data_IF_543353531304
#
_entry.id   IF_543353531304
#
_cell.length_a   1.000
_cell.length_b   1.000
_cell.length_c   1.000
_cell.angle_alpha   90.00
_cell.angle_beta   90.00
_cell.angle_gamma   90.00
#
_symmetry.space_group_name_H-M   'P 1'
#
loop_
_entity.id
_entity.type
_entity.pdbx_description
1 polymer ?
#
# COMPACT_ATOMS: atom_id res chain seq x y z
N UNK A 1 10.70 -0.31 -1.66
CA UNK A 1 9.49 -1.00 -1.93
C UNK A 1 9.73 -2.04 -2.17
N UNK A 2 10.96 -2.47 -3.63
CA UNK A 2 11.44 -3.72 -3.90
C UNK A 2 12.38 -4.93 -2.77
N UNK A 3 12.84 -4.05 -2.37
CA UNK A 3 13.54 -4.64 -0.68
C UNK A 3 12.35 -5.31 0.46
N UNK A 4 11.46 -4.29 0.54
CA UNK A 4 9.94 -5.04 1.48
C UNK A 4 9.51 -5.56 1.12
N UNK A 5 9.45 -6.12 -0.37
CA UNK A 5 7.98 -6.98 -0.76
C UNK A 5 9.28 -8.50 -1.30
N UNK A 6 10.81 -8.46 -1.36
CA UNK A 6 11.62 -9.37 -1.43
C UNK A 6 11.59 -10.43 -0.24
N UNK A 7 11.26 -9.36 1.03
CA UNK A 7 11.17 -9.84 2.04
C UNK A 7 9.98 -10.97 3.04
N UNK A 8 9.09 -10.75 1.44
CA UNK A 8 8.06 -11.71 2.14
C UNK A 8 7.51 -12.08 3.40
N UNK A 9 7.28 -10.57 4.20
CA UNK A 9 6.29 -10.84 5.53
C UNK A 9 5.46 -10.42 5.15
N UNK A 10 4.26 -10.85 5.61
CA UNK A 10 2.62 -10.30 6.10
C UNK A 10 2.66 -8.45 5.95
N UNK A 11 3.42 -8.45 7.31
CA UNK A 11 3.55 -7.08 7.59
C UNK A 11 4.98 -6.75 7.29
N UNK A 12 5.56 -6.27 6.04
CA UNK A 12 6.50 -5.22 5.32
C UNK A 12 7.23 -4.59 6.78
N UNK A 13 8.34 -4.28 7.20
CA UNK A 13 8.70 -3.39 7.74
C UNK A 13 8.38 -1.92 7.63
N UNK A 14 8.65 -1.29 8.01
CA UNK A 14 8.29 0.47 8.09
C UNK A 14 9.87 0.94 6.55
N UNK A 15 9.53 1.73 5.88
CA UNK A 15 10.38 2.34 5.13
C UNK A 15 11.75 3.29 5.94
N UNK A 16 12.76 2.79 5.53
CA UNK A 16 13.83 2.78 5.73
C UNK A 16 14.71 4.40 5.78
N UNK A 17 13.98 5.24 4.99
CA UNK A 17 14.03 6.74 5.02
C UNK A 17 12.50 7.36 5.20
N UNK A 18 12.69 7.73 6.57
CA UNK A 18 11.65 9.04 7.16
C UNK A 18 11.08 9.82 6.28
N UNK A 19 11.11 10.04 4.99
CA UNK A 19 10.61 10.97 4.48
C UNK A 19 9.37 9.89 3.55
N UNK A 20 9.73 8.80 3.36
CA UNK A 20 8.57 8.10 2.50
C UNK A 20 7.38 7.63 3.77
N UNK A 21 6.20 7.52 3.21
CA UNK A 21 5.33 6.53 3.74
C UNK A 21 5.08 5.09 2.96
N UNK A 22 4.35 4.16 3.07
CA UNK A 22 4.04 3.02 2.73
C UNK A 22 2.40 1.94 2.58
N UNK A 23 2.19 2.07 1.60
CA UNK A 23 1.36 0.99 1.48
C UNK A 23 1.64 -0.31 1.30
N UNK A 24 0.82 -1.52 1.46
CA UNK A 24 0.89 -2.89 1.67
C UNK A 24 -0.35 -3.62 1.27
N UNK A 25 -0.06 -4.68 0.65
CA UNK A 25 -1.29 -5.18 0.28
C UNK A 25 -0.94 -6.91 0.03
N UNK A 26 -1.55 -7.56 0.97
CA UNK A 26 -1.36 -9.29 1.02
C UNK A 26 -2.45 -9.77 0.30
N UNK A 27 -2.29 -10.90 -0.71
CA UNK A 27 -3.16 -11.32 -1.50
C UNK A 27 -2.44 -13.45 -1.67
N UNK A 28 -3.94 -13.78 -1.17
CA UNK A 28 -3.80 -15.40 -0.67
C UNK A 28 -3.78 -16.18 -2.29
N UNK A 29 -2.77 -15.86 -2.88
CA UNK A 29 -2.86 -16.20 -4.14
C UNK A 29 -1.58 -15.89 -4.91
N UNK A 30 -0.51 -17.36 -5.28
CA UNK A 30 0.77 -17.53 -5.96
C UNK A 30 0.61 -17.53 -7.36
N UNK A 31 -0.27 -17.54 -7.90
CA UNK A 31 -0.67 -17.70 -9.25
C UNK A 31 -1.29 -16.52 -10.20
N UNK A 32 -1.33 -15.81 -9.23
CA UNK A 32 -2.02 -13.87 -9.44
C UNK A 32 -1.11 -13.14 -10.45
N UNK A 33 -1.32 -12.73 -11.48
CA UNK A 33 -0.68 -11.81 -12.67
C UNK A 33 -0.18 -10.95 -11.90
N UNK A 34 1.13 -10.48 -11.80
CA UNK A 34 2.01 -9.32 -11.08
C UNK A 34 1.35 -8.18 -11.05
N UNK A 35 0.30 -7.60 -12.48
CA UNK A 35 -0.32 -6.25 -12.82
C UNK A 35 -1.55 -6.07 -12.01
N UNK A 36 -1.65 -7.82 -12.35
CA UNK A 36 -3.67 -7.14 -11.59
C UNK A 36 -3.44 -7.90 -10.56
N UNK A 37 -2.47 -8.25 -9.36
CA UNK A 37 -2.07 -8.01 -8.23
C UNK A 37 -2.05 -6.24 -7.42
N UNK A 38 -1.13 -6.08 -8.70
CA UNK A 38 -0.89 -4.19 -8.31
C UNK A 38 -2.01 -3.59 -8.47
N UNK A 39 -3.07 -4.08 -9.45
CA UNK A 39 -4.33 -3.24 -10.23
C UNK A 39 -5.18 -3.62 -8.68
N UNK A 40 -4.77 -4.46 -7.94
CA UNK A 40 -6.12 -5.15 -6.91
C UNK A 40 -5.50 -4.18 -6.00
N UNK A 41 -4.58 -4.26 -5.51
CA UNK A 41 -3.91 -3.60 -4.48
C UNK A 41 -4.01 -1.77 -4.77
N UNK A 42 -3.63 -1.24 -5.49
CA UNK A 42 -4.10 0.09 -5.83
C UNK A 42 -5.87 0.58 -5.90
N UNK A 43 -6.68 -0.19 -6.06
CA UNK A 43 -7.99 -0.18 -5.74
C UNK A 43 -8.98 -0.65 -4.90
N UNK A 44 -8.27 -1.28 -4.00
CA UNK A 44 -8.01 -1.88 -2.49
C UNK A 44 -8.42 -0.71 -1.34
N UNK A 45 -6.96 0.32 -2.02
CA UNK A 45 -6.63 1.40 -0.91
C UNK A 45 -6.97 2.74 -1.47
N UNK A 46 -7.41 2.44 -2.64
CA UNK A 46 -8.16 4.18 -3.11
C UNK A 46 -9.85 3.85 -2.91
N UNK A 47 -10.37 2.68 -2.68
CA UNK A 47 -11.38 1.97 -2.18
C UNK A 47 -12.51 2.74 -1.02
N UNK A 48 -10.84 2.78 -0.05
CA UNK A 48 -11.26 3.14 1.22
C UNK A 48 -12.27 4.67 1.40
N UNK A 49 -11.87 5.18 0.33
CA UNK A 49 -12.68 6.80 0.07
C UNK A 49 -14.13 6.50 0.07
N UNK A 50 -14.41 5.34 -0.86
CA UNK A 50 -15.93 5.42 -1.06
C UNK A 50 -16.44 4.24 -0.08
N UNK A 51 -15.83 3.82 1.05
CA UNK A 51 -16.05 3.29 2.07
C UNK A 51 -16.68 3.97 2.88
N UNK A 52 -15.58 4.65 3.54
CA UNK A 52 -15.29 5.56 4.66
C UNK A 52 -15.87 7.05 4.32
N UNK A 53 -15.19 7.94 3.57
CA UNK A 53 -15.67 9.35 3.27
C UNK A 53 -14.93 10.34 3.68
N UNK A 54 -14.65 10.91 3.47
CA UNK A 54 -13.91 12.27 3.97
C UNK A 54 -14.94 13.24 4.62
N UNK A 55 -16.33 13.25 4.34
CA UNK A 55 -16.93 14.46 4.93
C UNK A 55 -16.38 16.07 4.67
N UNK A 56 -16.73 16.96 5.55
CA UNK A 56 -15.75 18.06 4.72
C UNK A 56 -14.98 18.67 5.53
N UNK A 57 -14.29 18.15 6.20
CA UNK A 57 -13.14 18.32 6.84
C UNK A 57 -11.87 17.10 6.31
N UNK A 58 -11.17 17.40 5.48
CA UNK A 58 -10.29 16.63 4.82
C UNK A 58 -9.19 16.42 5.52
N UNK A 59 -8.69 16.85 6.80
CA UNK A 59 -7.62 17.09 7.84
C UNK A 59 -7.59 15.22 8.35
N UNK A 60 -6.40 15.26 7.91
CA UNK A 60 -6.13 13.76 8.02
C UNK A 60 -5.48 13.43 9.79
N UNK A 61 -6.45 12.45 10.33
CA UNK A 61 -6.18 12.40 12.27
C UNK A 61 -5.88 11.09 12.48
N UNK A 62 -5.46 10.87 12.99
CA UNK A 62 -4.42 9.61 13.47
C UNK A 62 -6.13 8.46 13.57
N UNK A 63 -6.89 8.61 14.12
CA UNK A 63 -8.39 7.72 14.16
C UNK A 63 -7.99 7.02 12.88
N UNK A 64 -8.11 7.95 11.85
CA UNK A 64 -7.95 7.29 10.36
C UNK A 64 -6.76 6.42 9.80
N UNK A 65 -5.90 5.71 11.05
CA UNK A 65 -4.73 5.14 10.40
C UNK A 65 -5.68 3.76 10.00
N UNK A 66 -6.07 3.39 10.24
CA UNK A 66 -6.88 2.07 9.82
C UNK A 66 -7.72 2.15 9.03
N UNK A 67 -8.30 2.52 8.43
CA UNK A 67 -9.93 3.34 7.59
C UNK A 67 -9.45 3.95 6.20
N UNK A 68 -8.61 5.07 6.30
CA UNK A 68 -8.14 5.88 5.09
C UNK A 68 -6.71 5.80 4.89
N UNK A 69 -5.89 5.10 5.95
CA UNK A 69 -4.45 5.31 5.73
C UNK A 69 -3.62 5.19 4.24
N UNK A 70 -4.48 4.00 3.52
CA UNK A 70 -3.86 3.57 2.29
C UNK A 70 -4.24 4.67 1.47
N UNK A 71 -5.69 5.22 1.53
CA UNK A 71 -6.04 6.34 0.43
C UNK A 71 -5.25 7.63 0.85
N UNK A 72 -5.02 8.09 2.35
CA UNK A 72 -4.19 9.02 2.52
C UNK A 72 -2.73 8.75 1.82
N UNK A 73 -2.24 8.27 1.89
CA UNK A 73 -0.79 8.00 1.46
C UNK A 73 -1.00 8.20 -0.03
N UNK A 74 -2.20 7.66 -0.91
CA UNK A 74 -2.17 8.21 -2.11
C UNK A 74 -2.29 9.23 -3.00
N UNK A 75 -3.51 10.02 -1.86
CA UNK A 75 -3.86 11.37 -2.18
C UNK A 75 -3.11 12.43 -1.43
N UNK A 76 -2.01 11.96 -0.80
CA UNK A 76 -1.12 13.35 -0.13
C UNK A 76 -0.41 13.93 -1.78
N UNK A 77 -0.90 15.37 -1.19
CA UNK A 77 -0.50 16.50 -2.63
C UNK A 77 1.35 16.56 -2.61
N UNK A 78 1.63 16.23 -1.38
CA UNK A 78 3.03 16.97 -1.39
C UNK A 78 3.95 15.31 -1.53
N UNK A 79 3.53 14.23 -2.13
CA UNK A 79 4.14 12.96 -2.33
C UNK A 79 4.45 13.62 -3.66
N UNK A 80 5.78 13.56 -4.52
CA UNK A 80 6.56 13.45 -5.70
C UNK A 80 6.79 12.61 -6.69
N UNK A 81 7.03 11.47 -6.16
CA UNK A 81 7.46 10.02 -6.28
C UNK A 81 6.57 9.27 -5.75
N UNK A 82 6.76 8.12 -6.61
CA UNK A 82 5.99 5.89 -6.09
C UNK A 82 6.94 5.39 -7.05
N UNK A 83 6.73 4.22 -6.30
CA UNK A 83 7.73 3.06 -6.22
C UNK A 83 7.14 1.79 -6.02
N UNK A 84 6.58 1.10 -6.75
CA UNK A 84 5.76 -0.46 -6.43
C UNK A 84 6.71 -1.24 -6.27
N UNK A 85 6.91 -2.61 -5.98
CA UNK A 85 6.87 -4.17 -6.46
C UNK A 85 6.22 -5.51 -5.73
N UNK A 86 6.18 -6.08 -6.76
CA UNK A 86 5.02 -7.35 -6.54
C UNK A 86 5.91 -8.38 -6.50
N UNK A 87 5.91 -8.67 -5.33
CA UNK A 87 6.64 -10.19 -4.96
C UNK A 87 5.67 -11.27 -4.67
N UNK A 88 5.80 -12.76 -5.53
CA UNK A 88 4.89 -13.69 -5.43
C UNK A 88 5.98 -14.58 -4.15
N UNK A 89 5.47 -14.47 -2.97
CA UNK A 89 6.45 -15.31 -2.21
C UNK A 89 5.54 -17.08 -2.03
N UNK A 90 6.05 -17.90 -2.79
CA UNK A 90 5.86 -18.99 -3.15
C UNK A 90 6.10 -20.02 -1.50
N UNK A 91 6.47 -19.71 -1.25
CA UNK A 91 7.11 -20.71 0.34
C UNK A 91 5.91 -20.41 1.24
N UNK A 92 5.64 -18.81 1.93
CA UNK A 92 4.47 -18.48 2.78
C UNK A 92 3.35 -18.76 1.95
N UNK A 93 2.71 -18.63 0.84
CA UNK A 93 1.83 -19.07 -0.25
C UNK A 93 0.79 -17.59 -0.58
N UNK A 94 1.77 -16.61 -0.69
CA UNK A 94 1.15 -15.32 -1.06
C UNK A 94 1.62 -14.40 -1.93
N UNK A 95 1.10 -13.56 -2.76
CA UNK A 95 1.43 -12.73 -3.51
C UNK A 95 1.55 -10.54 -2.66
N UNK A 96 2.64 -10.50 -2.49
CA UNK A 96 2.78 -9.01 -1.51
C UNK A 96 2.93 -7.42 -2.86
N UNK A 97 2.18 -7.00 -2.34
CA UNK A 97 2.55 -5.68 -3.41
C UNK A 97 2.60 -4.91 -2.15
N UNK A 98 3.67 -3.84 -2.63
CA UNK A 98 4.73 -2.91 -1.64
C UNK A 98 4.45 -1.73 -2.77
N UNK A 99 3.80 -0.52 -2.31
CA UNK A 99 4.08 0.81 -2.90
C UNK A 99 4.93 1.45 -1.37
N UNK A 100 5.77 2.50 -1.50
CA UNK A 100 6.21 3.61 -1.15
C UNK A 100 6.14 4.78 -2.09
N UNK A 101 6.25 6.02 -1.42
CA UNK A 101 6.01 7.83 -1.79
C UNK A 101 6.85 8.57 -0.92
N UNK A 102 7.60 9.11 -2.25
CA UNK A 102 8.53 10.03 -1.61
C UNK A 102 7.82 11.50 -1.25
N UNK A 103 8.39 12.18 -0.48
CA UNK A 103 7.77 14.08 -0.41
C UNK A 103 9.30 14.46 -0.47
#
# INVERSE_FOLDING_TARGET
AAERAAACKETPDDPTDATRSQNYHVINDVQIDKQDALKQAISAWWKELADVGLGEDTTYKAAMKDTLGHFANMAYDQTTKVGCSVETCSKPGFTLVVCQYDK
#
